data_IF_073909140485
#
_entry.id   IF_073909140485
#
_cell.length_a   1.000
_cell.length_b   1.000
_cell.length_c   1.000
_cell.angle_alpha   90.00
_cell.angle_beta   90.00
_cell.angle_gamma   90.00
#
_symmetry.space_group_name_H-M   'P 1'
#
loop_
_entity.id
_entity.type
_entity.pdbx_description
1 polymer ?
#
# COMPACT_ATOMS: atom_id res chain seq x y z
N UNK A 1 6.01 -26.28 7.48
CA UNK A 1 7.53 -26.15 7.98
C UNK A 1 6.90 -25.86 9.67
N UNK A 2 6.93 -24.71 9.46
CA UNK A 2 6.63 -24.24 10.57
C UNK A 2 5.66 -24.55 11.57
N UNK A 3 4.55 -24.97 11.11
CA UNK A 3 3.87 -25.85 11.92
C UNK A 3 4.12 -27.29 12.38
N UNK A 4 5.10 -27.46 11.76
CA UNK A 4 5.34 -29.10 11.63
C UNK A 4 6.81 -29.11 12.75
N UNK A 5 7.68 -28.15 12.57
CA UNK A 5 8.55 -27.93 13.89
C UNK A 5 7.67 -27.95 15.40
N UNK A 6 6.29 -26.87 15.19
CA UNK A 6 5.92 -26.81 16.51
C UNK A 6 5.05 -28.21 16.88
N UNK A 7 4.34 -29.15 15.90
CA UNK A 7 3.53 -30.15 16.69
C UNK A 7 4.52 -30.90 17.03
N UNK A 8 5.61 -30.98 16.39
CA UNK A 8 7.08 -32.02 16.95
C UNK A 8 7.64 -31.96 18.07
N UNK A 9 7.62 -30.66 18.91
CA UNK A 9 7.74 -30.28 20.35
C UNK A 9 6.83 -31.01 21.26
N UNK A 10 7.45 -32.22 21.99
CA UNK A 10 6.86 -33.16 22.91
C UNK A 10 7.43 -32.76 24.51
N UNK A 11 6.59 -31.78 25.24
CA UNK A 11 6.95 -31.65 26.73
C UNK A 11 8.20 -30.64 26.69
N UNK A 12 8.32 -30.31 25.39
CA UNK A 12 8.83 -29.20 25.28
C UNK A 12 10.30 -29.78 25.01
N UNK A 13 10.40 -30.82 24.41
CA UNK A 13 11.72 -31.73 23.64
C UNK A 13 11.41 -31.57 22.27
N UNK A 14 12.52 -31.41 21.69
CA UNK A 14 12.09 -31.94 20.07
C UNK A 14 12.11 -33.46 19.60
N UNK A 15 11.15 -33.56 18.79
CA UNK A 15 10.84 -35.21 18.98
C UNK A 15 11.38 -35.48 16.93
N UNK A 16 12.46 -35.99 17.27
CA UNK A 16 13.19 -36.18 15.43
C UNK A 16 12.46 -36.67 14.69
N UNK A 17 11.56 -37.93 15.51
CA UNK A 17 11.05 -39.17 14.66
C UNK A 17 9.42 -38.46 14.31
N UNK A 18 8.85 -37.93 15.52
CA UNK A 18 7.57 -37.13 14.85
C UNK A 18 8.08 -35.93 14.03
N UNK A 19 8.97 -35.28 13.85
CA UNK A 19 9.58 -34.63 13.08
C UNK A 19 9.55 -35.13 11.23
N UNK A 20 10.40 -36.12 11.32
CA UNK A 20 10.45 -37.05 10.15
C UNK A 20 9.33 -37.13 9.93
N UNK A 21 8.59 -38.21 10.56
CA UNK A 21 7.43 -38.52 10.00
C UNK A 21 6.15 -37.49 9.21
N UNK A 22 6.50 -36.70 10.31
CA UNK A 22 5.38 -35.45 9.70
C UNK A 22 5.91 -34.74 8.54
N UNK A 23 7.06 -34.50 8.15
CA UNK A 23 7.46 -34.29 7.16
C UNK A 23 7.43 -35.15 5.79
N UNK A 24 7.95 -36.69 6.29
CA UNK A 24 7.31 -37.67 5.17
C UNK A 24 5.46 -37.44 4.72
N UNK A 25 4.86 -37.24 5.58
CA UNK A 25 3.20 -36.88 5.08
C UNK A 25 3.24 -36.01 4.68
N UNK A 26 3.92 -34.86 5.19
CA UNK A 26 3.71 -33.48 4.02
C UNK A 26 4.00 -33.06 3.09
N UNK A 27 5.36 -34.09 2.68
CA UNK A 27 5.82 -34.55 0.93
C UNK A 27 4.70 -35.21 0.16
N UNK A 28 4.36 -35.92 1.16
CA UNK A 28 3.40 -37.01 0.22
C UNK A 28 1.50 -36.33 -0.21
N UNK A 29 1.30 -35.86 0.95
CA UNK A 29 0.22 -34.55 0.72
C UNK A 29 -0.28 -33.36 0.01
N UNK A 30 -1.24 -34.14 -1.07
CA UNK A 30 -1.25 -33.11 -2.62
C UNK A 30 -1.82 -31.93 -2.09
N UNK A 31 -1.22 -30.75 -3.14
CA UNK A 31 -1.22 -29.42 -2.88
C UNK A 31 -2.62 -28.81 -3.32
N UNK A 32 -3.88 -28.40 -3.17
CA UNK A 32 -4.74 -27.99 -3.46
C UNK A 32 -5.71 -28.74 -4.64
N UNK A 33 -5.32 -29.84 -4.97
CA UNK A 33 -6.13 -30.40 -6.17
C UNK A 33 -5.19 -30.99 -6.92
N UNK A 34 -3.95 -30.26 -7.17
CA UNK A 34 -2.47 -30.89 -7.79
C UNK A 34 -1.54 -32.40 -6.98
N UNK A 35 -0.70 -32.08 -7.92
CA UNK A 35 -0.03 -33.58 -7.24
C UNK A 35 0.78 -32.82 -5.52
N UNK A 36 1.26 -34.27 -5.49
CA UNK A 36 1.99 -33.64 -4.14
C UNK A 36 3.17 -33.61 -4.11
N UNK A 37 4.00 -32.62 -3.63
CA UNK A 37 5.57 -32.69 -3.46
C UNK A 37 6.48 -34.27 -4.03
N UNK A 38 5.91 -35.09 -3.03
CA UNK A 38 6.74 -36.10 -4.09
C UNK A 38 6.34 -36.56 -5.16
N UNK A 39 5.08 -36.40 -5.86
CA UNK A 39 4.90 -36.61 -6.92
C UNK A 39 5.31 -35.83 -8.01
N UNK A 40 5.74 -34.64 -7.63
CA UNK A 40 6.07 -33.20 -8.00
C UNK A 40 7.78 -33.88 -8.53
N UNK A 41 8.48 -34.35 -7.62
CA UNK A 41 9.52 -34.75 -7.79
C UNK A 41 10.13 -36.12 -8.51
N UNK A 42 9.54 -36.73 -7.77
CA UNK A 42 9.77 -38.29 -8.05
C UNK A 42 8.62 -39.03 -9.11
N UNK A 43 7.71 -38.62 -9.72
CA UNK A 43 6.87 -38.97 -10.13
C UNK A 43 5.77 -40.30 -10.21
N UNK A 44 5.94 -40.25 -8.74
CA UNK A 44 5.25 -41.74 -7.81
C UNK A 44 4.85 -40.54 -5.88
N UNK A 45 3.78 -41.12 -5.44
CA UNK A 45 3.50 -41.52 -4.26
C UNK A 45 4.98 -42.06 -3.36
N UNK A 46 5.48 -41.88 -2.20
CA UNK A 46 6.15 -41.95 -1.27
C UNK A 46 5.34 -42.95 -0.22
N UNK A 47 5.54 -44.13 -0.18
CA UNK A 47 5.04 -44.43 1.08
C UNK A 47 5.60 -44.08 2.50
N UNK A 48 4.47 -43.93 3.17
CA UNK A 48 4.51 -43.24 4.36
C UNK A 48 4.07 -44.31 5.67
N UNK A 49 3.51 -43.51 6.48
CA UNK A 49 3.30 -44.39 7.79
C UNK A 49 1.57 -44.72 8.59
N UNK A 50 1.23 -44.26 7.60
CA UNK A 50 -0.08 -44.28 7.05
C UNK A 50 -0.40 -45.74 6.51
N UNK A 51 -1.59 -46.62 6.81
CA UNK A 51 -2.27 -47.72 6.26
C UNK A 51 -2.67 -47.34 4.59
N UNK A 52 -1.85 -48.25 3.64
CA UNK A 52 -2.00 -47.93 2.19
C UNK A 52 -2.20 -48.99 1.37
N UNK A 53 -3.13 -49.72 0.79
CA UNK A 53 -3.17 -50.58 -0.02
C UNK A 53 -1.92 -50.96 -1.22
N UNK A 54 -1.65 -51.84 -1.84
CA UNK A 54 -0.27 -51.77 -2.70
C UNK A 54 -0.43 -51.19 -4.30
N UNK A 55 -2.26 -51.56 -4.54
CA UNK A 55 -2.04 -50.78 -5.45
C UNK A 55 -2.43 -49.65 -5.67
N UNK A 56 -2.41 -48.58 -4.58
CA UNK A 56 -2.35 -47.15 -4.59
C UNK A 56 -0.83 -46.57 -5.03
N UNK A 57 -0.39 -47.42 -4.97
CA UNK A 57 1.75 -47.13 -5.63
C UNK A 57 1.22 -47.32 -7.01
N UNK A 58 0.90 -48.53 -7.58
CA UNK A 58 0.85 -48.47 -9.18
C UNK A 58 0.67 -48.07 -9.88
N UNK A 59 1.35 -47.63 -11.32
CA UNK A 59 1.31 -46.71 -12.05
C UNK A 59 -0.07 -46.47 -12.93
N UNK A 60 -0.64 -47.27 -12.69
CA UNK A 60 -2.29 -47.65 -13.65
C UNK A 60 -3.37 -46.72 -12.70
N UNK A 61 -3.25 -47.04 -11.11
CA UNK A 61 -3.85 -45.90 -10.00
C UNK A 61 -3.41 -44.98 -9.92
N UNK A 62 -2.30 -44.44 -10.42
CA UNK A 62 -2.26 -42.93 -10.13
C UNK A 62 -3.01 -42.17 -11.28
N UNK A 63 -3.46 -41.13 -11.17
CA UNK A 63 -4.04 -40.16 -12.40
C UNK A 63 -3.44 -39.25 -12.90
N UNK A 64 -3.65 -39.08 -14.13
CA UNK A 64 -2.68 -38.88 -15.45
C UNK A 64 -2.31 -37.43 -15.59
N UNK A 65 -1.06 -37.31 -15.35
CA UNK A 65 -0.30 -36.30 -15.27
C UNK A 65 -0.48 -34.72 -15.29
N UNK A 66 -1.62 -34.88 -17.06
CA UNK A 66 -1.73 -33.85 -17.05
C UNK A 66 -3.28 -32.98 -16.61
N UNK A 67 -4.25 -34.23 -15.87
CA UNK A 67 -5.19 -33.95 -14.80
C UNK A 67 -5.35 -33.16 -14.03
N UNK A 68 -3.93 -33.88 -13.44
CA UNK A 68 -3.51 -32.79 -12.28
C UNK A 68 -2.75 -31.68 -12.43
N UNK A 69 -2.66 -31.52 -13.31
CA UNK A 69 -1.76 -30.46 -13.72
C UNK A 69 -3.13 -29.35 -13.80
N UNK A 70 -4.04 -29.41 -14.98
CA UNK A 70 -5.22 -29.01 -15.47
C UNK A 70 -5.97 -28.48 -14.10
N UNK A 71 -6.08 -29.35 -13.24
CA UNK A 71 -6.94 -29.39 -11.68
C UNK A 71 -5.84 -27.98 -11.05
N UNK A 72 -4.56 -28.22 -11.09
CA UNK A 72 -3.59 -27.54 -10.30
C UNK A 72 -3.86 -26.14 -10.63
N UNK A 73 -3.29 -25.77 -11.98
CA UNK A 73 -4.12 -24.08 -12.85
C UNK A 73 -5.25 -23.95 -12.65
N UNK A 74 -6.17 -24.61 -12.58
CA UNK A 74 -7.64 -23.96 -12.69
C UNK A 74 -7.85 -23.69 -10.91
N UNK A 75 -7.32 -24.37 -10.25
CA UNK A 75 -6.94 -24.29 -8.39
C UNK A 75 -6.37 -22.95 -8.02
N UNK A 76 -5.17 -22.73 -8.88
CA UNK A 76 -4.38 -21.56 -9.06
C UNK A 76 -5.37 -20.06 -9.16
N UNK A 77 -6.11 -20.40 -10.13
CA UNK A 77 -6.77 -19.53 -11.38
C UNK A 77 -8.31 -18.70 -10.27
N UNK A 78 -8.71 -19.54 -9.92
CA UNK A 78 -9.73 -19.45 -8.75
C UNK A 78 -9.46 -18.52 -7.42
N UNK A 79 -8.03 -19.24 -7.05
CA UNK A 79 -7.10 -18.27 -5.78
C UNK A 79 -7.52 -16.99 -6.25
N UNK A 80 -6.66 -16.73 -7.54
CA UNK A 80 -5.98 -15.63 -7.78
C UNK A 80 -7.14 -14.50 -8.53
N UNK A 81 -8.03 -15.22 -8.80
CA UNK A 81 -9.87 -14.41 -8.96
C UNK A 81 -10.19 -14.13 -7.58
N UNK A 82 -10.41 -14.87 -6.84
CA UNK A 82 -10.48 -14.51 -5.27
C UNK A 82 -9.87 -13.75 -4.55
N UNK A 83 -8.89 -13.45 -4.99
CA UNK A 83 -7.89 -12.57 -4.09
C UNK A 83 -7.76 -10.95 -4.60
N UNK A 84 -7.69 -11.36 -6.51
CA UNK A 84 -7.96 -9.83 -7.07
C UNK A 84 -9.06 -9.46 -7.19
N UNK A 85 -10.03 -9.93 -6.63
CA UNK A 85 -11.62 -9.60 -6.32
C UNK A 85 -11.53 -8.03 -5.74
N UNK A 86 -10.85 -8.37 -4.25
CA UNK A 86 -10.57 -7.33 -3.46
C UNK A 86 -9.46 -6.37 -3.21
N UNK A 87 -8.37 -6.77 -4.43
CA UNK A 87 -7.14 -5.97 -4.08
C UNK A 87 -7.28 -5.11 -5.87
N UNK A 88 -6.64 -3.98 -5.03
CA UNK A 88 -6.60 -2.52 -6.24
C UNK A 88 -4.84 -2.70 -6.10
N UNK A 89 -4.46 -2.28 -7.49
CA UNK A 89 -2.90 -1.67 -7.71
C UNK A 89 -2.81 -0.79 -6.91
N UNK A 90 -2.01 -0.57 -5.98
CA UNK A 90 -1.28 1.25 -5.76
C UNK A 90 -0.76 1.83 -6.57
N UNK A 91 -0.95 3.19 -6.35
CA UNK A 91 -0.03 3.94 -7.80
C UNK A 91 0.99 3.66 -7.73
N UNK A 92 2.13 3.54 -8.70
CA UNK A 92 3.56 3.90 -8.63
C UNK A 92 3.66 5.27 -8.16
N UNK A 93 5.30 4.63 -7.69
CA UNK A 93 5.94 5.99 -6.78
C UNK A 93 7.15 6.65 -7.87
N UNK A 94 7.17 7.96 -7.68
CA UNK A 94 8.68 8.14 -9.14
C UNK A 94 9.80 7.97 -8.06
N UNK A 95 11.20 8.33 -9.23
CA UNK A 95 12.11 8.58 -7.90
C UNK A 95 12.20 9.69 -7.46
N UNK A 96 12.88 10.34 -6.40
CA UNK A 96 12.76 11.50 -5.55
C UNK A 96 11.34 11.70 -4.81
N UNK A 97 10.38 10.72 -4.60
CA UNK A 97 9.35 10.27 -3.92
C UNK A 97 9.97 10.12 -2.34
N UNK A 98 9.50 11.38 -1.58
CA UNK A 98 9.66 11.34 -0.28
C UNK A 98 8.46 10.10 0.03
N UNK A 99 9.15 9.49 0.65
CA UNK A 99 8.18 7.70 1.25
C UNK A 99 8.67 7.27 2.70
N UNK A 100 7.49 6.70 3.49
CA UNK A 100 7.86 5.84 4.71
C UNK A 100 7.92 4.74 4.69
N UNK A 101 8.59 3.72 5.19
CA UNK A 101 8.76 2.62 5.07
C UNK A 101 8.25 1.92 6.54
N UNK A 102 7.87 0.85 5.86
CA UNK A 102 6.96 0.43 7.05
C UNK A 102 7.44 -0.74 8.01
N UNK A 103 7.63 -0.51 9.22
CA UNK A 103 8.77 -1.60 9.90
C UNK A 103 8.25 -2.66 10.22
N UNK A 104 9.50 -3.94 10.18
CA UNK A 104 8.44 -4.88 9.64
C UNK A 104 8.04 -5.74 11.17
N UNK A 105 8.20 -5.57 12.29
CA UNK A 105 7.48 -6.30 13.57
C UNK A 105 6.45 -5.24 13.99
N UNK A 106 6.79 -4.11 14.15
CA UNK A 106 5.31 -2.96 14.71
C UNK A 106 4.15 -2.83 13.58
N UNK A 107 4.95 -2.76 12.38
CA UNK A 107 3.54 -2.59 11.14
C UNK A 107 3.60 -0.85 11.20
N UNK A 108 4.48 -0.22 11.69
CA UNK A 108 4.09 1.53 11.66
C UNK A 108 5.02 2.25 10.76
N UNK A 109 4.61 3.27 10.13
CA UNK A 109 5.42 4.00 9.05
C UNK A 109 6.17 5.09 9.71
N UNK A 110 7.36 4.07 10.58
CA UNK A 110 7.98 5.32 11.10
C UNK A 110 9.56 5.42 9.99
N UNK A 111 10.51 4.90 9.22
CA UNK A 111 11.26 4.88 8.47
C UNK A 111 11.48 6.22 7.53
N UNK A 112 11.60 7.61 7.38
CA UNK A 112 11.81 8.13 6.17
C UNK A 112 12.55 7.82 5.16
N UNK A 113 12.44 8.04 4.00
CA UNK A 113 13.23 7.66 3.03
C UNK A 113 12.83 8.96 1.68
N UNK A 114 14.01 8.57 0.64
CA UNK A 114 14.01 9.07 -0.60
C UNK A 114 13.85 7.80 -1.74
N UNK A 115 13.11 7.59 -2.44
CA UNK A 115 12.89 6.52 -3.71
C UNK A 115 14.11 6.81 -4.68
N UNK A 116 15.28 6.35 -4.55
CA UNK A 116 16.73 6.15 -5.77
C UNK A 116 16.14 5.55 -7.30
N UNK A 117 15.66 4.69 -7.15
CA UNK A 117 15.42 3.75 -8.16
C UNK A 117 13.93 3.04 -7.80
N UNK A 118 13.56 2.53 -9.62
CA UNK A 118 12.59 2.10 -9.80
C UNK A 118 12.72 0.70 -10.42
N UNK A 119 12.46 -0.42 -9.68
CA UNK A 119 12.26 -2.27 -10.74
C UNK A 119 11.52 -2.09 -11.17
N UNK A 120 11.54 -3.36 -11.49
CA UNK A 120 10.68 -4.07 -12.85
C UNK A 120 8.73 -4.83 -12.16
N UNK A 121 9.22 -5.26 -11.09
CA UNK A 121 7.93 -5.85 -10.29
C UNK A 121 7.33 -4.54 -9.00
N UNK A 122 7.36 -3.61 -9.20
CA UNK A 122 6.87 -3.07 -8.03
C UNK A 122 7.70 -3.16 -6.77
N UNK A 123 9.57 -3.22 -6.95
CA UNK A 123 10.27 -3.28 -6.15
C UNK A 123 10.60 -1.89 -6.63
N UNK A 124 11.19 -0.98 -5.37
CA UNK A 124 11.98 0.45 -5.04
C UNK A 124 13.31 0.08 -4.26
N UNK A 125 14.18 1.05 -4.51
CA UNK A 125 15.33 1.27 -4.21
C UNK A 125 15.01 2.62 -2.98
N UNK A 126 15.09 2.72 -1.96
CA UNK A 126 14.59 3.40 -0.75
C UNK A 126 15.80 4.22 -0.06
N UNK A 127 16.28 5.29 0.26
CA UNK A 127 17.91 5.82 0.88
C UNK A 127 17.19 6.19 1.83
N UNK A 128 17.48 5.79 2.90
CA UNK A 128 17.26 6.64 4.42
C UNK A 128 18.04 7.86 4.64
N UNK A 129 17.73 8.62 5.31
CA UNK A 129 18.48 9.39 5.98
C UNK A 129 20.03 9.45 6.47
N UNK A 130 20.05 8.57 7.20
CA UNK A 130 21.28 7.45 7.42
C UNK A 130 22.30 6.97 6.21
N UNK A 131 21.97 7.21 5.10
CA UNK A 131 22.53 6.56 3.99
C UNK A 131 22.29 5.46 3.31
N UNK A 132 21.69 4.29 4.17
CA UNK A 132 21.43 2.89 3.86
C UNK A 132 20.23 3.19 2.99
N UNK A 133 20.76 2.17 1.73
CA UNK A 133 19.67 1.64 0.85
C UNK A 133 18.96 0.53 1.46
N UNK A 134 17.46 0.43 0.77
CA UNK A 134 16.77 -0.52 1.53
C UNK A 134 15.71 -1.09 -0.27
N UNK A 135 15.51 -2.35 -0.17
CA UNK A 135 15.01 -2.65 -1.76
C UNK A 135 13.72 -2.95 -0.69
N UNK A 136 12.47 -2.28 -1.28
CA UNK A 136 11.34 -2.90 -0.67
C UNK A 136 10.18 -2.97 -2.05
N UNK A 137 9.02 -3.35 -1.51
CA UNK A 137 7.88 -4.15 -2.69
C UNK A 137 7.27 -2.77 -2.08
N UNK A 138 6.08 -2.23 -3.60
CA UNK A 138 5.62 -0.80 -2.83
C UNK A 138 5.01 -0.85 -2.18
N UNK A 139 4.09 -2.38 -1.67
CA UNK A 139 2.92 -2.64 -0.18
C UNK A 139 3.89 -1.64 1.04
N UNK A 140 5.05 -1.94 1.27
CA UNK A 140 5.68 -1.31 2.34
C UNK A 140 6.16 -0.16 1.93
N UNK A 141 5.64 0.93 1.25
CA UNK A 141 6.34 2.34 1.19
C UNK A 141 4.85 2.91 1.09
N UNK A 142 4.60 3.96 1.62
CA UNK A 142 3.85 5.11 1.51
C UNK A 142 4.56 6.53 1.30
N UNK A 143 3.63 7.06 0.56
CA UNK A 143 4.01 8.34 -0.13
C UNK A 143 4.02 9.58 1.34
N UNK A 144 5.24 10.05 1.65
CA UNK A 144 4.51 11.30 2.39
C UNK A 144 5.10 12.32 1.70
N UNK A 145 4.08 13.11 1.37
CA UNK A 145 3.48 14.40 1.36
C UNK A 145 4.68 15.69 2.45
N UNK A 146 5.18 16.33 2.14
CA UNK A 146 5.92 17.33 2.96
C UNK A 146 4.75 18.22 3.20
N UNK A 147 4.40 18.43 3.93
CA UNK A 147 3.37 19.68 4.37
C UNK A 147 4.38 20.56 4.79
N UNK A 148 4.66 21.49 3.96
CA UNK A 148 5.30 22.85 4.75
C UNK A 148 4.63 23.65 5.45
N UNK A 149 4.45 23.92 6.74
CA UNK A 149 3.56 24.90 7.30
C UNK A 149 3.95 26.27 6.10
N UNK A 150 2.92 26.74 5.66
CA UNK A 150 3.08 28.24 4.70
C UNK A 150 4.23 28.91 6.14
N UNK A 151 5.12 29.12 5.58
CA UNK A 151 5.71 30.46 6.18
C UNK A 151 4.82 31.86 6.27
N UNK A 152 4.47 32.05 7.79
CA UNK A 152 3.57 33.42 8.13
C UNK A 152 5.00 34.02 7.93
N UNK A 153 4.91 34.50 6.64
CA UNK A 153 5.43 36.68 6.74
C UNK A 153 5.08 37.08 7.98
N UNK A 154 5.93 37.48 8.46
CA UNK A 154 5.29 38.27 9.68
C UNK A 154 5.36 39.75 8.79
N UNK A 155 3.89 39.88 9.18
CA UNK A 155 3.54 41.52 9.33
C UNK A 155 4.36 42.70 8.94
N UNK A 156 4.50 42.63 7.70
CA UNK A 156 5.89 44.52 7.65
C UNK A 156 4.67 45.60 7.83
N UNK A 157 5.48 45.42 9.21
CA UNK A 157 4.40 46.90 9.94
C UNK A 157 4.78 47.96 8.57
N UNK A 158 3.56 48.86 8.28
CA UNK A 158 4.18 50.37 7.48
C UNK A 158 4.03 51.48 8.69
N UNK A 159 5.49 52.08 8.69
CA UNK A 159 5.97 52.87 9.48
C UNK A 159 4.80 54.13 9.00
N UNK A 160 4.14 54.89 10.19
CA UNK A 160 3.36 56.09 10.33
C UNK A 160 4.16 56.83 9.34
N UNK A 161 4.05 57.73 8.82
CA UNK A 161 4.25 59.64 8.42
C UNK A 161 3.13 60.73 8.87
N UNK A 162 3.92 61.30 9.88
CA UNK A 162 3.31 62.79 10.16
C UNK A 162 4.00 63.52 11.07
N UNK A 163 4.17 64.72 11.20
CA UNK A 163 3.90 65.70 9.59
C UNK A 163 5.02 66.84 9.78
N UNK A 164 4.64 67.59 8.97
CA UNK A 164 4.84 69.10 8.62
C UNK A 164 6.07 70.16 8.28
N UNK A 165 6.87 70.44 7.45
CA UNK A 165 7.05 72.27 7.19
C UNK A 165 6.66 72.71 6.08
N UNK A 166 6.56 73.66 5.39
CA UNK A 166 5.82 74.05 3.94
C UNK A 166 7.03 75.51 3.43
N UNK A 167 6.72 75.39 2.09
CA UNK A 167 7.58 76.41 1.23
C UNK A 167 7.61 76.46 -0.15
N UNK A 168 6.55 76.96 -1.20
CA UNK A 168 6.28 77.83 -2.46
C UNK A 168 6.39 77.04 -3.52
N UNK A 169 6.50 76.93 -4.68
CA UNK A 169 5.69 78.09 -5.44
C UNK A 169 4.99 77.61 -6.38
N UNK A 170 3.26 78.27 -6.85
CA UNK A 170 2.74 79.09 -7.93
C UNK A 170 2.66 78.20 -8.96
N UNK A 171 1.58 78.25 -9.57
CA UNK A 171 0.80 77.89 -11.05
C UNK A 171 0.34 79.09 -12.08
N UNK A 172 -0.17 79.34 -13.15
CA UNK A 172 -1.36 78.45 -14.02
C UNK A 172 -0.50 78.05 -15.57
N UNK A 173 -1.35 77.23 -15.89
CA UNK A 173 -2.75 77.02 -16.49
C UNK A 173 -3.34 77.63 -18.05
N UNK A 174 -3.09 76.53 -18.75
CA UNK A 174 -4.17 76.34 -20.11
C UNK A 174 -4.12 76.92 -20.67
N UNK A 175 -4.74 76.88 -21.97
CA UNK A 175 -6.31 75.79 -22.22
C UNK A 175 -6.30 75.04 -24.08
N UNK A 176 -7.12 73.74 -23.89
CA UNK A 176 -8.37 73.55 -24.73
C UNK A 176 -8.09 72.80 -25.35
N UNK A 177 -8.99 71.61 -26.17
CA UNK A 177 -10.81 71.50 -25.46
C UNK A 177 -10.86 69.79 -25.78
N UNK A 178 -12.01 69.70 -25.41
CA UNK A 178 -12.78 68.51 -25.77
C UNK A 178 -12.98 67.55 -27.09
N UNK A 179 -13.54 66.27 -26.57
CA UNK A 179 -14.58 65.82 -26.81
C UNK A 179 -14.75 63.95 -25.72
N UNK A 180 -15.83 64.09 -25.21
CA UNK A 180 -16.47 62.97 -24.58
C UNK A 180 -17.85 62.16 -25.59
N UNK A 181 -18.72 61.33 -25.43
CA UNK A 181 -18.73 60.21 -24.30
C UNK A 181 -19.18 59.20 -24.63
N UNK A 182 -19.00 58.12 -24.29
CA UNK A 182 -19.53 56.68 -24.01
C UNK A 182 -21.01 56.59 -24.33
N UNK A 183 -21.78 56.01 -24.10
CA UNK A 183 -23.32 55.27 -23.49
C UNK A 183 -23.12 53.87 -22.64
N UNK A 184 -23.64 53.88 -21.66
CA UNK A 184 -24.11 52.48 -21.07
C UNK A 184 -25.46 52.46 -21.52
N UNK A 185 -26.29 51.68 -20.78
CA UNK A 185 -25.94 50.25 -20.42
C UNK A 185 -27.85 49.00 -20.47
N UNK A 186 -28.00 48.26 -20.80
CA UNK A 186 -28.26 46.94 -19.58
C UNK A 186 -29.60 45.89 -20.64
N UNK A 187 -30.15 44.79 -20.41
CA UNK A 187 -29.89 44.14 -18.84
C UNK A 187 -29.79 42.49 -18.89
N UNK A 188 -29.44 41.69 -17.99
CA UNK A 188 -28.88 40.49 -17.92
C UNK A 188 -30.65 39.69 -18.76
N UNK A 189 -30.11 38.46 -18.17
CA UNK A 189 -30.31 37.48 -17.14
C UNK A 189 -29.32 36.51 -16.40
N UNK A 190 -29.53 36.66 -14.96
CA UNK A 190 -29.16 36.14 -13.93
C UNK A 190 -29.54 34.19 -14.32
N UNK A 191 -28.42 33.34 -14.42
CA UNK A 191 -28.61 31.94 -13.81
C UNK A 191 -27.75 31.76 -12.86
N UNK A 192 -28.33 31.76 -11.51
CA UNK A 192 -27.71 30.97 -10.52
C UNK A 192 -27.56 29.41 -10.30
N UNK A 193 -26.31 29.29 -10.55
CA UNK A 193 -25.72 27.45 -9.73
C UNK A 193 -24.56 27.03 -9.75
N UNK A 194 -23.93 28.08 -8.59
CA UNK A 194 -22.88 27.18 -7.85
C UNK A 194 -22.97 26.18 -6.74
N UNK A 195 -22.91 25.41 -7.26
CA UNK A 195 -22.07 24.16 -6.02
C UNK A 195 -20.91 23.38 -6.22
N UNK A 196 -20.22 23.74 -5.21
CA UNK A 196 -19.29 22.78 -4.92
C UNK A 196 -19.88 21.34 -4.52
N UNK A 197 -18.50 20.25 -5.10
CA UNK A 197 -19.02 19.32 -4.93
C UNK A 197 -18.73 19.03 -3.20
N UNK A 198 -20.06 18.37 -2.89
CA UNK A 198 -19.80 18.72 -1.05
C UNK A 198 -18.52 17.59 -0.63
N UNK A 199 -17.93 17.76 0.70
CA UNK A 199 -16.84 16.70 1.50
C UNK A 199 -17.71 15.70 1.55
N UNK A 200 -17.13 14.28 0.71
CA UNK A 200 -17.92 13.20 1.25
C UNK A 200 -17.19 12.73 2.63
N UNK A 201 -17.66 13.13 3.88
CA UNK A 201 -17.24 12.87 4.97
C UNK A 201 -18.59 11.44 5.44
N UNK A 202 -17.63 10.55 5.36
CA UNK A 202 -18.95 9.78 5.93
C UNK A 202 -18.65 9.24 7.45
N UNK A 203 -20.08 9.99 7.74
CA UNK A 203 -20.44 9.92 9.50
C UNK A 203 -20.26 8.14 9.68
N UNK A 204 -19.62 7.14 8.64
CA UNK A 204 -19.51 6.21 9.43
C UNK A 204 -19.01 5.72 10.56
N UNK A 205 -19.27 6.04 11.96
CA UNK A 205 -18.50 4.88 13.55
C UNK A 205 -17.80 3.82 13.02
N UNK A 206 -16.59 4.01 12.66
CA UNK A 206 -15.81 2.64 12.88
C UNK A 206 -16.16 1.92 13.69
N UNK A 207 -17.03 0.32 13.25
CA UNK A 207 -17.00 -0.52 14.55
C UNK A 207 -15.93 -0.88 14.49
N UNK A 208 -15.36 -1.09 16.21
CA UNK A 208 -14.29 -1.37 16.59
C UNK A 208 -13.82 -3.13 16.31
N UNK A 209 -12.77 -3.49 16.03
CA UNK A 209 -12.44 -4.94 15.52
C UNK A 209 -12.73 -5.62 16.73
N UNK A 210 -13.39 -6.99 16.44
CA UNK A 210 -13.61 -7.80 17.69
C UNK A 210 -12.44 -8.38 17.99
N UNK A 211 -11.35 -8.34 16.90
CA UNK A 211 -9.80 -9.32 17.35
C UNK A 211 -9.08 -8.68 18.32
N UNK A 212 -9.16 -7.17 18.60
CA UNK A 212 -8.66 -6.68 19.77
C UNK A 212 -9.40 -5.27 20.18
N UNK A 213 -9.79 -5.55 21.89
CA UNK A 213 -10.41 -4.89 22.32
C UNK A 213 -9.45 -3.29 22.77
N UNK A 214 -10.08 -2.47 23.10
CA UNK A 214 -9.46 -1.48 23.95
C UNK A 214 -8.78 -1.67 25.27
N UNK A 215 -8.95 -2.42 26.17
CA UNK A 215 -8.54 -2.34 27.56
C UNK A 215 -7.12 -2.95 27.61
N UNK A 216 -6.61 -3.71 26.22
CA UNK A 216 -5.52 -4.55 26.47
C UNK A 216 -3.87 -3.27 26.35
N UNK A 217 -4.23 -2.09 26.71
CA UNK A 217 -2.81 -1.33 25.94
C UNK A 217 -2.96 -0.18 27.45
N UNK A 218 -3.54 -0.24 28.83
CA UNK A 218 -2.64 -0.12 29.93
C UNK A 218 -1.77 -1.17 30.69
N UNK A 219 -0.56 -1.28 30.25
CA UNK A 219 0.47 -1.17 31.77
C UNK A 219 1.66 -1.70 31.09
#
# INVERSE_FOLDING_TARGET
MKKLIAGSLTSGSFDVNKFGQSLLLFRNTAISGGRSPAQIVFNRPMRDCLPAHRRSFAAEWQKDADVLEKRARRAKELRTEHFNRRAHPLPPLQVGNAVLIQHPISKCWSTPGVITEVGPNRDYLVKTAAGRVFRRNRRFLRRRVPVMPAAAVPPTVPATPAPAIPGQAVIPAAPGQAVAPCPAPDPAPVDQGEEDPPPRRSARAPKPSSLYPPHTWSK
#
